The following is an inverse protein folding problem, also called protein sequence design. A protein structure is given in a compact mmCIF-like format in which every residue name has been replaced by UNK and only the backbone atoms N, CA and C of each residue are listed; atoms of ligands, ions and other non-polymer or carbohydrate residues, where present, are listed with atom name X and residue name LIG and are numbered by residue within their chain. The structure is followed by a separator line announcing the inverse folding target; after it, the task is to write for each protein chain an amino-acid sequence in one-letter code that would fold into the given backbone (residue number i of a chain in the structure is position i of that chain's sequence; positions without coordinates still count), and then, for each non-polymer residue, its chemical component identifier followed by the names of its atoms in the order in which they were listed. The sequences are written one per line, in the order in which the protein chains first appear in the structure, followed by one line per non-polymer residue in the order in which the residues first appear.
data_IF_362490870990
#
_entry.id   IF_362490870990
#
_cell.length_a   1.000
_cell.length_b   1.000
_cell.length_c   1.000
_cell.angle_alpha   90.00
_cell.angle_beta   90.00
_cell.angle_gamma   90.00
#
_symmetry.space_group_name_H-M   'P 1'
#
loop_
_entity.id
_entity.type
_entity.pdbx_description
1 polymer ?
#
# COMPACT_ATOMS: atom_id res chain seq x y z
N UNK A 1 -41.28 47.74 23.38
CA UNK A 1 -41.15 46.45 23.92
C UNK A 1 -42.64 45.63 23.95
N UNK A 2 -42.89 45.25 22.64
CA UNK A 2 -43.91 44.66 22.26
C UNK A 2 -44.04 43.38 22.31
N UNK A 3 -45.02 42.86 23.09
CA UNK A 3 -45.41 41.28 23.20
C UNK A 3 -45.75 40.80 21.83
N UNK A 4 -45.27 39.91 21.30
CA UNK A 4 -45.65 38.41 19.74
C UNK A 4 -46.69 38.52 20.11
N UNK A 5 -47.98 38.19 19.53
CA UNK A 5 -49.02 37.86 19.33
C UNK A 5 -49.45 36.19 19.89
N UNK A 6 -49.95 36.77 21.24
CA UNK A 6 -50.71 35.50 21.86
C UNK A 6 -51.68 34.75 21.65
N UNK A 7 -52.07 34.11 20.86
CA UNK A 7 -53.02 33.19 19.68
C UNK A 7 -52.87 32.50 18.88
N UNK A 8 -51.46 31.73 18.41
CA UNK A 8 -51.40 30.78 17.29
C UNK A 8 -50.77 29.74 18.26
N UNK A 9 -51.28 28.67 18.71
CA UNK A 9 -51.29 27.19 19.16
C UNK A 9 -51.34 26.40 17.61
N UNK A 10 -50.66 25.34 17.88
CA UNK A 10 -50.36 24.33 16.95
C UNK A 10 -50.36 23.02 17.74
N UNK A 11 -51.46 21.81 17.45
CA UNK A 11 -51.77 21.17 18.81
C UNK A 11 -51.73 21.22 19.86
N UNK A 12 -52.36 22.24 20.69
CA UNK A 12 -52.55 22.24 22.27
C UNK A 12 -51.52 22.55 22.23
N UNK A 13 -50.42 23.26 21.89
CA UNK A 13 -49.27 23.46 22.72
C UNK A 13 -48.82 25.05 22.15
N UNK A 14 -48.15 26.30 22.43
CA UNK A 14 -48.04 27.54 21.94
C UNK A 14 -46.35 27.06 21.46
N UNK A 15 -46.86 28.27 19.99
CA UNK A 15 -46.10 27.74 18.74
C UNK A 15 -43.88 28.27 19.42
N UNK A 16 -44.22 28.69 20.90
CA UNK A 16 -43.03 28.78 21.00
C UNK A 16 -41.78 27.59 21.24
N UNK A 17 -42.74 26.72 21.91
CA UNK A 17 -42.29 25.14 22.44
C UNK A 17 -41.87 24.46 21.19
N UNK A 18 -42.79 24.60 19.48
CA UNK A 18 -42.43 23.79 18.32
C UNK A 18 -41.24 24.83 17.75
N UNK A 19 -41.40 25.88 18.00
CA UNK A 19 -39.65 26.53 17.48
C UNK A 19 -38.36 26.08 18.82
N UNK A 20 -38.71 26.15 19.69
CA UNK A 20 -37.50 25.21 20.61
C UNK A 20 -37.11 23.70 20.22
N UNK A 21 -38.44 23.13 19.79
CA UNK A 21 -38.35 21.27 19.14
C UNK A 21 -37.70 21.20 17.95
N UNK A 22 -38.15 22.32 17.06
CA UNK A 22 -37.65 22.31 15.70
C UNK A 22 -35.66 22.73 15.93
N UNK A 23 -35.52 23.81 16.72
CA UNK A 23 -33.99 24.21 16.30
C UNK A 23 -33.08 22.63 17.43
N UNK A 24 -33.87 21.82 18.50
CA UNK A 24 -33.46 20.74 18.86
C UNK A 24 -33.28 19.46 18.06
N UNK A 25 -34.14 19.49 17.21
CA UNK A 25 -33.94 18.43 16.02
C UNK A 25 -33.16 18.75 14.83
N UNK A 26 -33.32 19.67 14.90
CA UNK A 26 -32.53 20.12 13.52
C UNK A 26 -30.47 20.23 13.69
N UNK A 27 -30.68 20.50 15.34
CA UNK A 27 -29.03 20.57 15.89
C UNK A 27 -28.68 18.92 16.35
N UNK A 28 -29.65 18.11 16.75
CA UNK A 28 -29.35 16.57 16.91
C UNK A 28 -29.00 15.87 15.41
N UNK A 29 -29.97 16.27 14.52
CA UNK A 29 -30.19 16.22 13.35
C UNK A 29 -28.69 16.65 12.38
N UNK A 30 -28.03 18.05 12.55
CA UNK A 30 -26.50 17.68 12.16
C UNK A 30 -25.33 17.03 12.96
N UNK A 31 -25.73 16.46 14.06
CA UNK A 31 -24.45 16.11 14.91
C UNK A 31 -24.74 14.54 14.71
N UNK A 32 -25.69 14.05 14.28
CA UNK A 32 -26.21 12.65 13.55
C UNK A 32 -25.29 12.42 12.39
N UNK A 33 -25.67 13.36 11.29
CA UNK A 33 -24.76 13.32 10.26
C UNK A 33 -23.49 13.48 10.08
N UNK A 34 -22.87 14.48 11.66
CA UNK A 34 -21.59 14.39 11.68
C UNK A 34 -20.75 13.15 11.93
N UNK A 35 -21.67 12.60 12.54
CA UNK A 35 -21.03 11.21 13.96
C UNK A 35 -21.62 9.95 12.84
N UNK A 36 -22.66 9.78 12.15
CA UNK A 36 -22.54 8.55 10.99
C UNK A 36 -21.53 8.79 9.96
N UNK A 37 -21.16 10.13 9.56
CA UNK A 37 -20.06 10.58 9.25
C UNK A 37 -18.64 10.02 9.34
N UNK A 38 -18.31 10.48 10.57
CA UNK A 38 -17.16 9.48 11.32
C UNK A 38 -17.01 8.30 11.40
N UNK A 39 -18.19 7.72 11.68
CA UNK A 39 -18.44 6.13 11.94
C UNK A 39 -18.22 5.62 10.54
N UNK A 40 -18.67 6.00 9.61
CA UNK A 40 -18.27 5.53 8.59
C UNK A 40 -17.09 5.27 7.41
N UNK A 41 -16.45 6.61 7.88
CA UNK A 41 -14.90 6.89 7.86
C UNK A 41 -13.90 5.63 8.40
N UNK A 42 -14.11 5.53 9.54
CA UNK A 42 -13.42 4.77 10.75
C UNK A 42 -13.58 3.03 10.16
N UNK A 43 -15.34 2.76 9.78
CA UNK A 43 -15.42 1.63 9.29
C UNK A 43 -14.60 1.47 8.04
N UNK A 44 -14.46 2.06 7.51
CA UNK A 44 -13.81 1.90 6.09
C UNK A 44 -12.37 1.67 5.98
N UNK A 45 -11.95 2.39 7.23
CA UNK A 45 -10.25 2.28 7.50
C UNK A 45 -10.12 0.96 8.14
N UNK A 46 -10.64 0.37 8.80
CA UNK A 46 -10.93 -0.86 9.46
C UNK A 46 -11.08 -1.93 8.40
N UNK A 47 -12.11 -1.70 7.17
CA UNK A 47 -12.24 -2.62 6.25
C UNK A 47 -11.03 -2.86 5.30
N UNK A 48 -10.59 -1.23 4.84
CA UNK A 48 -8.89 -1.23 4.51
C UNK A 48 -7.79 -1.98 5.40
N UNK A 49 -7.78 -2.01 6.56
CA UNK A 49 -6.62 -2.41 7.29
C UNK A 49 -7.23 -4.37 7.32
N UNK A 50 -8.28 -4.37 7.24
CA UNK A 50 -8.35 -6.17 7.02
C UNK A 50 -7.95 -6.23 5.70
N UNK A 51 -8.30 -5.93 4.37
CA UNK A 51 -7.69 -6.48 3.44
C UNK A 51 -5.95 -6.00 3.42
N UNK A 52 -5.59 -5.10 4.09
CA UNK A 52 -4.10 -5.32 3.74
C UNK A 52 -3.28 -6.35 4.91
N UNK A 53 -4.59 -6.68 6.03
CA UNK A 53 -4.19 -8.04 7.06
C UNK A 53 -4.08 -8.94 5.99
N UNK A 54 -5.45 -9.85 5.56
CA UNK A 54 -5.45 -10.33 4.78
C UNK A 54 -4.17 -10.76 3.07
N UNK A 55 -3.85 -9.69 2.94
CA UNK A 55 -2.86 -9.74 2.16
C UNK A 55 -1.21 -10.12 2.77
N UNK A 56 -1.58 -9.45 3.81
CA UNK A 56 -0.03 -10.05 4.55
C UNK A 56 -0.17 -11.48 5.54
N UNK A 57 -1.28 -12.03 5.74
CA UNK A 57 -1.79 -13.62 5.56
C UNK A 57 -1.27 -14.41 4.31
N UNK A 58 -2.09 -13.89 3.35
CA UNK A 58 -1.27 -14.46 2.06
C UNK A 58 0.34 -14.22 1.73
N UNK A 59 0.62 -12.96 2.21
CA UNK A 59 2.33 -13.30 2.02
C UNK A 59 2.96 -14.37 2.89
N UNK A 60 2.46 -14.55 3.96
CA UNK A 60 3.18 -15.79 4.71
C UNK A 60 2.55 -17.01 4.93
N UNK A 61 1.20 -17.30 4.08
CA UNK A 61 0.91 -18.92 4.16
C UNK A 61 0.98 -18.91 2.52
N UNK A 62 0.83 -18.28 1.56
CA UNK A 62 1.14 -18.92 0.43
C UNK A 62 3.03 -18.70 -0.16
N UNK A 63 3.27 -18.55 0.25
CA UNK A 63 4.81 -18.85 -0.08
C UNK A 63 5.50 -17.79 -0.54
N UNK A 64 4.88 -16.55 -0.68
CA UNK A 64 5.52 -15.38 -1.21
C UNK A 64 7.11 -14.72 -0.38
N UNK A 65 6.99 -14.86 0.97
CA UNK A 65 8.03 -14.83 2.12
C UNK A 65 8.76 -15.69 1.57
N UNK A 66 8.93 -17.02 1.48
CA UNK A 66 9.57 -18.33 1.11
C UNK A 66 10.14 -17.75 0.27
N UNK A 67 9.07 -17.12 -1.14
CA UNK A 67 10.10 -17.14 -2.59
C UNK A 67 11.03 -15.72 -2.34
N UNK A 68 10.65 -14.90 -1.79
CA UNK A 68 11.30 -13.29 -0.99
C UNK A 68 12.87 -13.86 -0.52
N UNK A 69 12.51 -14.89 0.28
CA UNK A 69 13.39 -15.53 1.16
C UNK A 69 14.43 -15.97 0.57
N UNK A 70 14.28 -17.02 -0.17
CA UNK A 70 15.24 -17.46 -1.43
C UNK A 70 15.66 -16.56 -2.15
N UNK A 71 15.13 -15.82 -3.04
CA UNK A 71 15.79 -14.53 -3.62
C UNK A 71 16.93 -13.70 -3.05
N UNK A 72 16.50 -13.27 -1.83
CA UNK A 72 17.45 -12.53 -0.54
C UNK A 72 18.39 -13.57 -0.58
N UNK A 73 18.62 -14.62 0.18
CA UNK A 73 19.71 -15.53 0.46
C UNK A 73 20.29 -15.77 -0.77
N UNK A 74 19.42 -15.84 -2.37
CA UNK A 74 20.56 -16.09 -3.41
C UNK A 74 21.44 -14.67 -3.85
N UNK A 75 20.41 -13.79 -3.76
CA UNK A 75 21.90 -12.12 -4.18
C UNK A 75 22.54 -12.07 -3.09
N UNK A 76 22.65 -12.19 -1.64
CA UNK A 76 23.54 -12.50 -0.58
C UNK A 76 24.32 -13.40 -0.90
N UNK A 77 24.01 -14.15 -0.85
CA UNK A 77 25.32 -15.46 -1.43
C UNK A 77 26.03 -14.73 -3.01
N UNK A 78 25.40 -14.45 -3.51
CA UNK A 78 26.50 -14.12 -4.75
C UNK A 78 27.16 -12.39 -4.78
N UNK A 79 26.58 -11.66 -3.42
CA UNK A 79 27.36 -10.66 -3.37
C UNK A 79 28.58 -11.33 -2.22
N UNK A 80 28.39 -12.04 -1.45
CA UNK A 80 29.32 -12.15 -1.00
C UNK A 80 30.47 -13.32 -1.72
N UNK A 81 30.28 -13.64 -3.09
CA UNK A 81 31.08 -14.41 -3.72
C UNK A 81 32.12 -13.00 -4.53
N UNK A 82 31.47 -12.10 -4.32
CA UNK A 82 32.25 -10.61 -5.38
C UNK A 82 33.52 -10.28 -4.34
N UNK A 83 34.77 -10.36 -5.86
CA UNK A 83 35.48 -9.85 -5.03
C UNK A 83 36.04 -8.14 -4.88
N UNK A 84 36.44 -8.07 -3.86
CA UNK A 84 36.76 -6.85 -3.31
C UNK A 84 37.05 -5.42 -4.38
N UNK A 85 37.96 -6.53 -4.81
CA UNK A 85 38.56 -5.15 -6.33
C UNK A 85 37.39 -4.68 -6.89
N UNK A 86 36.37 -5.95 -7.23
CA UNK A 86 35.03 -5.37 -7.82
C UNK A 86 33.99 -4.26 -7.46
N UNK A 87 34.02 -4.53 -5.73
CA UNK A 87 33.18 -3.97 -5.17
C UNK A 87 33.82 -2.73 -5.17
N UNK A 88 34.61 -2.22 -5.19
CA UNK A 88 35.48 -1.25 -5.09
C UNK A 88 35.51 -0.44 -6.51
N UNK A 89 35.27 -0.84 -7.38
CA UNK A 89 35.22 -0.56 -8.82
C UNK A 89 33.49 -0.45 -8.95
N UNK A 90 32.58 -0.74 -8.30
CA UNK A 90 31.29 -0.57 -8.34
C UNK A 90 30.81 0.73 -7.86
N UNK A 91 31.85 1.01 -6.58
CA UNK A 91 32.01 2.07 -5.78
C UNK A 91 32.15 3.07 -6.39
N UNK A 92 33.39 3.18 -7.50
CA UNK A 92 33.66 4.34 -8.21
C UNK A 92 33.23 4.55 -9.64
N UNK A 93 32.54 3.40 -10.27
CA UNK A 93 32.15 3.96 -11.69
C UNK A 93 30.45 2.84 -11.85
N UNK A 94 29.38 3.66 -11.95
CA UNK A 94 28.43 3.57 -12.39
C UNK A 94 28.34 2.32 -13.40
N UNK A 95 29.01 2.15 -14.79
CA UNK A 95 29.23 0.92 -15.57
C UNK A 95 29.12 -0.55 -14.89
N UNK A 96 30.33 -0.39 -13.59
CA UNK A 96 30.66 -1.35 -13.15
C UNK A 96 29.62 -2.13 -11.81
N UNK A 97 29.33 -1.02 -11.44
CA UNK A 97 27.56 -1.52 -10.81
C UNK A 97 26.73 -1.94 -11.76
N UNK A 98 26.22 -1.56 -12.65
CA UNK A 98 25.66 -1.66 -14.16
C UNK A 98 25.51 -3.48 -14.26
N UNK A 99 27.49 -3.51 -14.79
CA UNK A 99 27.62 -5.19 -14.88
C UNK A 99 27.50 -6.19 -13.74
N UNK A 100 28.04 -5.47 -12.92
CA UNK A 100 27.41 -6.49 -11.33
C UNK A 100 26.02 -6.90 -11.73
N UNK A 101 25.19 -6.11 -11.45
CA UNK A 101 23.52 -5.81 -11.52
C UNK A 101 23.59 -6.97 -12.52
N UNK A 102 23.85 -7.06 -14.14
CA UNK A 102 23.64 -7.91 -14.98
C UNK A 102 23.85 -8.92 -14.48
N UNK A 103 25.20 -9.18 -14.04
CA UNK A 103 25.61 -10.89 -13.40
C UNK A 103 25.12 -11.34 -12.99
N UNK A 104 24.59 -10.63 -11.52
CA UNK A 104 23.44 -11.30 -10.37
C UNK A 104 22.79 -11.59 -11.03
N UNK A 105 21.65 -10.65 -11.64
CA UNK A 105 20.82 -11.36 -12.12
C UNK A 105 20.55 -12.14 -13.18
N UNK A 106 21.94 -12.83 -14.11
CA UNK A 106 21.75 -14.01 -14.67
C UNK A 106 22.29 -15.24 -13.93
N UNK A 107 23.22 -15.07 -12.84
CA UNK A 107 23.41 -15.89 -11.72
C UNK A 107 22.02 -16.26 -11.03
N UNK A 108 21.75 -15.25 -10.43
CA UNK A 108 20.65 -15.54 -9.80
C UNK A 108 19.00 -16.03 -10.30
N UNK A 109 18.75 -15.37 -11.03
CA UNK A 109 17.55 -15.65 -12.32
C UNK A 109 17.49 -16.27 -12.99
N UNK A 110 19.00 -17.28 -13.29
CA UNK A 110 19.17 -18.09 -14.37
C UNK A 110 18.71 -19.48 -13.93
N UNK A 111 18.24 -19.84 -12.78
CA UNK A 111 17.84 -20.81 -11.49
C UNK A 111 16.18 -20.72 -12.20
N UNK A 112 15.58 -21.86 -12.62
CA UNK A 112 13.80 -21.47 -13.19
C UNK A 112 13.38 -21.76 -11.80
N UNK A 113 13.64 -22.04 -11.04
CA UNK A 113 13.25 -22.03 -9.54
C UNK A 113 12.88 -20.19 -8.95
N UNK A 114 14.34 -19.84 -9.07
CA UNK A 114 14.95 -18.25 -8.38
C UNK A 114 13.60 -17.46 -9.59
N UNK A 115 14.00 -18.04 -10.81
CA UNK A 115 12.71 -16.81 -11.69
C UNK A 115 11.86 -17.16 -11.49
N UNK A 116 11.02 -18.09 -11.52
CA UNK A 116 9.50 -18.63 -11.03
C UNK A 116 8.88 -17.83 -9.38
N UNK A 117 10.34 -17.88 -8.12
CA UNK A 117 10.32 -17.07 -7.20
C UNK A 117 10.05 -15.70 -7.26
N UNK A 118 10.95 -14.90 -8.41
CA UNK A 118 10.72 -13.43 -8.67
C UNK A 118 9.67 -13.30 -9.37
N UNK A 119 8.96 -13.88 -10.70
CA UNK A 119 7.80 -13.37 -10.74
C UNK A 119 6.87 -13.96 -9.95
N UNK A 120 6.81 -14.25 -8.93
CA UNK A 120 5.16 -14.68 -7.81
C UNK A 120 5.64 -13.31 -7.31
N UNK A 121 7.08 -13.08 -6.91
CA UNK A 121 6.84 -11.89 -5.57
C UNK A 121 6.45 -10.57 -6.75
N UNK A 122 6.87 -10.49 -7.94
CA UNK A 122 6.80 -9.54 -8.82
C UNK A 122 5.36 -8.82 -8.67
N UNK A 123 4.59 -10.08 -9.46
CA UNK A 123 2.81 -10.09 -8.72
C UNK A 123 2.31 -10.35 -7.69
N UNK A 124 3.08 -10.42 -6.45
CA UNK A 124 2.55 -10.00 -5.63
C UNK A 124 2.03 -8.38 -5.26
N UNK A 125 3.54 -7.44 -5.44
CA UNK A 125 3.68 -6.23 -5.23
C UNK A 125 2.94 -5.90 -6.29
N UNK A 126 3.09 -6.22 -7.35
CA UNK A 126 1.99 -5.57 -7.99
C UNK A 126 0.28 -5.58 -7.90
N UNK A 127 -0.51 -7.14 -7.20
CA UNK A 127 -1.13 -6.82 -6.53
C UNK A 127 -1.80 -5.94 -5.49
N UNK A 128 -0.59 -5.50 -4.48
CA UNK A 128 -0.53 -5.06 -3.29
C UNK A 128 -0.44 -3.22 -3.92
N UNK A 129 -0.07 -2.79 -5.06
CA UNK A 129 0.07 -1.96 -5.41
C UNK A 129 -0.82 -1.28 -5.80
N UNK A 130 -1.63 -2.24 -7.02
CA UNK A 130 -3.18 -1.61 -7.13
C UNK A 130 -3.92 -1.87 -6.35
N UNK A 131 -4.22 -2.53 -4.88
CA UNK A 131 -4.96 -2.56 -3.83
C UNK A 131 -4.62 -1.28 -3.19
N UNK A 132 -3.38 -1.21 -2.69
CA UNK A 132 -3.49 0.26 -2.13
C UNK A 132 -3.78 1.52 -3.19
N UNK A 133 -3.51 1.74 -4.27
CA UNK A 133 -4.18 2.67 -5.12
C UNK A 133 -5.29 2.77 -5.21
N UNK A 134 -6.19 1.80 -5.53
CA UNK A 134 -8.03 1.74 -5.40
C UNK A 134 -7.90 2.27 -3.87
N UNK A 135 -7.57 2.08 -3.00
CA UNK A 135 -7.96 2.41 -1.73
C UNK A 135 -8.79 1.58 -0.85
N UNK A 136 -8.21 0.36 -1.63
CA UNK A 136 -8.78 -0.89 -0.52
C UNK A 136 -7.98 -1.79 0.17
N UNK A 137 -6.73 -1.02 0.45
CA UNK A 137 -6.24 -1.75 1.19
C UNK A 137 -5.70 -0.52 2.19
N UNK A 138 -5.23 -0.48 3.23
CA UNK A 138 -4.88 0.56 4.20
C UNK A 138 -3.01 1.02 3.87
N UNK A 139 -2.90 1.77 3.47
CA UNK A 139 -1.80 2.38 2.73
C UNK A 139 -0.59 2.21 4.13
N UNK A 140 -0.87 2.88 5.24
CA UNK A 140 -0.65 2.72 7.03
C UNK A 140 0.10 1.28 7.13
N UNK A 141 -0.83 0.56 7.11
CA UNK A 141 -0.59 -0.79 7.53
C UNK A 141 0.32 -1.28 6.36
N UNK A 142 0.28 -1.64 5.46
CA UNK A 142 1.09 -1.84 4.10
C UNK A 142 2.55 -1.06 3.87
N UNK A 143 2.54 0.16 4.58
CA UNK A 143 4.14 0.97 4.69
C UNK A 143 4.43 -0.17 5.94
N UNK A 144 4.06 -0.23 6.94
CA UNK A 144 4.37 -0.37 8.50
C UNK A 144 4.89 -2.51 7.75
N UNK A 145 4.60 -2.95 7.32
CA UNK A 145 5.16 -4.06 7.03
C UNK A 145 5.83 -4.31 5.94
N UNK A 146 5.35 -3.93 4.45
CA UNK A 146 6.05 -4.34 3.55
C UNK A 146 7.03 -3.37 2.95
N UNK A 147 7.62 -1.90 3.73
CA UNK A 147 8.05 -0.70 3.21
C UNK A 147 9.46 -1.24 2.60
N UNK A 148 10.33 -2.06 3.96
CA UNK A 148 11.66 -2.74 3.78
C UNK A 148 11.93 -3.61 3.01
N UNK A 149 11.01 -4.61 2.77
CA UNK A 149 11.17 -5.97 2.44
C UNK A 149 11.03 -5.14 0.68
N UNK A 150 10.41 -5.01 0.79
CA UNK A 150 9.87 -3.57 -0.77
C UNK A 150 11.03 -3.01 -1.44
N UNK A 151 11.58 -2.10 -0.66
CA UNK A 151 12.94 -1.54 -0.83
C UNK A 151 14.05 -2.46 -0.80
N UNK A 152 14.26 -3.21 -0.39
CA UNK A 152 15.26 -4.44 -0.66
C UNK A 152 14.95 -4.92 -1.99
N UNK A 153 13.43 -5.36 -2.58
CA UNK A 153 13.51 -6.39 -3.52
C UNK A 153 13.66 -4.95 -4.59
N UNK A 154 13.41 -3.93 -4.72
CA UNK A 154 13.08 -2.99 -5.83
C UNK A 154 14.92 -2.79 -6.32
N UNK A 155 15.37 -2.41 -4.99
CA UNK A 155 16.71 -1.99 -4.79
C UNK A 155 17.98 -3.37 -5.76
N UNK A 156 17.33 -4.59 -5.63
CA UNK A 156 17.92 -5.75 -6.44
C UNK A 156 17.63 -5.81 -7.40
N UNK A 157 16.71 -5.84 -7.65
CA UNK A 157 15.74 -6.11 -9.35
C UNK A 157 15.34 -5.20 -10.13
N UNK A 158 15.58 -3.80 -9.57
CA UNK A 158 15.39 -2.56 -10.11
C UNK A 158 15.60 -2.46 -12.13
N UNK A 159 16.10 -2.92 -12.54
CA UNK A 159 16.87 -2.85 -13.75
C UNK A 159 16.35 -4.23 -14.87
N UNK A 160 15.85 -5.39 -13.86
CA UNK A 160 14.94 -6.35 -14.25
C UNK A 160 14.03 -6.03 -14.73
N UNK A 161 13.34 -5.59 -13.42
CA UNK A 161 11.68 -5.04 -13.61
C UNK A 161 11.46 -3.84 -14.60
N UNK A 162 13.02 -3.15 -14.74
CA UNK A 162 12.40 -1.88 -15.79
C UNK A 162 12.60 -2.84 -17.32
N UNK A 163 13.64 -3.74 -17.52
CA UNK A 163 13.63 -4.25 -18.61
C UNK A 163 12.24 -5.26 -18.43
N UNK A 164 11.42 -5.89 -17.99
CA UNK A 164 10.30 -6.80 -18.28
C UNK A 164 9.28 -5.81 -18.79
N UNK A 165 9.23 -4.82 -17.80
CA UNK A 165 8.23 -3.86 -17.91
C UNK A 165 8.27 -3.04 -19.28
N UNK A 166 9.47 -2.41 -20.02
CA UNK A 166 9.10 -2.48 -21.40
C UNK A 166 8.54 -2.96 -22.35
N UNK A 167 8.91 -4.64 -22.18
CA UNK A 167 8.63 -6.00 -22.82
C UNK A 167 6.89 -6.24 -22.98
N UNK A 168 6.49 -6.12 -21.51
CA UNK A 168 5.49 -6.37 -21.39
C UNK A 168 4.27 -4.98 -20.95
N UNK A 169 3.52 -5.09 -21.80
CA UNK A 169 2.57 -3.76 -21.40
C UNK A 169 2.10 -3.90 -19.91
N UNK A 170 1.70 -3.47 -19.14
CA UNK A 170 1.12 -3.74 -17.51
C UNK A 170 1.81 -4.34 -16.71
N UNK A 171 2.87 -4.71 -16.89
CA UNK A 171 3.76 -5.56 -16.17
C UNK A 171 4.31 -4.57 -15.07
N UNK A 172 4.40 -4.69 -13.61
CA UNK A 172 5.11 -4.38 -12.48
C UNK A 172 4.34 -2.70 -12.61
N UNK A 173 3.35 -1.86 -13.41
CA UNK A 173 2.36 -1.17 -13.02
C UNK A 173 2.25 -0.65 -11.66
N UNK A 174 1.58 -1.73 -10.99
CA UNK A 174 1.58 -1.30 -9.57
C UNK A 174 2.57 -1.40 -8.70
N UNK A 175 3.90 -1.82 -9.03
CA UNK A 175 4.83 -1.57 -7.85
C UNK A 175 5.72 -0.02 -7.82
N UNK A 176 5.55 0.39 -9.22
CA UNK A 176 5.87 1.77 -9.12
C UNK A 176 4.61 3.01 -8.27
N UNK A 177 3.14 2.08 -8.44
CA UNK A 177 2.30 2.74 -7.25
C UNK A 177 2.29 2.44 -6.09
N UNK A 178 2.97 1.55 -5.90
CA UNK A 178 3.47 1.00 -4.47
C UNK A 178 4.53 1.82 -3.92
N UNK A 179 5.32 2.21 -4.80
CA UNK A 179 6.52 2.76 -4.39
C UNK A 179 6.28 4.39 -3.92
N UNK A 180 5.75 5.00 -5.01
CA UNK A 180 4.59 6.15 -4.66
C UNK A 180 4.21 5.98 -3.06
N UNK A 181 3.67 5.01 -2.39
CA UNK A 181 2.76 5.21 -1.18
C UNK A 181 3.25 4.69 -0.43
N UNK A 182 3.73 3.91 -0.73
CA UNK A 182 4.87 3.47 0.72
C UNK A 182 6.55 3.72 1.09
N UNK A 183 7.05 3.78 0.33
CA UNK A 183 8.38 4.60 0.47
C UNK A 183 8.87 6.27 0.26
N UNK A 184 7.88 6.68 0.19
CA UNK A 184 7.40 8.38 0.12
C UNK A 184 6.69 8.71 1.72
#
# INVERSE_FOLDING_TARGET
MSRPDENQRLLWTPLWVWQGLSNIVTTLGVLGLLFAGVQYWQAREEGRAAETLNLIDIWETRGYDDDFAKLRAAVTEFMAAVPEADMAAVAANARAAENLRTKMYRQVLGQPELEAAFERVVYFYNRLGLCVQANLCSTRTARIFFAEPFAAFRSNFASRIESDSAALPGYANGLDLLAERILD
#
